data_IF_073320821853
#
_entry.id   IF_073320821853
#
_cell.length_a   1.000
_cell.length_b   1.000
_cell.length_c   1.000
_cell.angle_alpha   90.00
_cell.angle_beta   90.00
_cell.angle_gamma   90.00
#
_symmetry.space_group_name_H-M   'P 1'
#
loop_
_entity.id
_entity.type
_entity.pdbx_description
1 polymer ?
#
# COMPACT_ATOMS: atom_id res chain seq x y z
N UNK A 1 -5.57 15.71 -1.89
CA UNK A 1 -4.53 16.89 -2.49
C UNK A 1 -5.13 17.64 -3.15
N UNK A 2 -6.36 18.82 -2.46
CA UNK A 2 -7.32 19.39 -3.23
C UNK A 2 -6.02 20.75 -3.27
N UNK A 3 -5.12 21.04 -3.02
CA UNK A 3 -4.64 22.01 -3.66
C UNK A 3 -3.34 22.13 -4.75
N UNK A 4 -3.17 20.80 -4.69
CA UNK A 4 -2.37 20.06 -5.62
C UNK A 4 -2.89 19.95 -7.35
N UNK A 5 -2.59 21.10 -8.09
CA UNK A 5 -3.44 21.27 -9.27
C UNK A 5 -3.21 20.34 -10.38
N UNK A 6 -1.84 19.40 -10.51
CA UNK A 6 -1.61 17.98 -11.08
C UNK A 6 -2.37 17.24 -10.54
N UNK A 7 -2.68 16.67 -9.04
CA UNK A 7 -3.18 15.04 -8.60
C UNK A 7 -4.87 15.75 -9.23
N UNK A 8 -5.18 16.59 -9.52
CA UNK A 8 -6.85 17.29 -9.45
C UNK A 8 -6.86 17.17 -11.12
N UNK A 9 -5.93 16.87 -12.02
CA UNK A 9 -6.23 17.02 -13.54
C UNK A 9 -6.31 15.28 -13.70
N UNK A 10 -5.77 14.35 -12.54
CA UNK A 10 -5.57 13.73 -12.88
C UNK A 10 -6.98 12.09 -12.78
N UNK A 11 -7.05 11.85 -13.88
CA UNK A 11 -8.73 10.65 -14.38
C UNK A 11 -8.37 9.32 -14.21
N UNK A 12 -7.23 8.80 -14.62
CA UNK A 12 -7.10 7.76 -14.51
C UNK A 12 -6.14 6.99 -13.38
N UNK A 13 -5.98 7.57 -11.96
CA UNK A 13 -5.46 7.12 -10.83
C UNK A 13 -6.88 7.39 -9.63
N UNK A 14 -6.66 6.36 -8.65
CA UNK A 14 -7.44 6.31 -7.63
C UNK A 14 -6.64 6.13 -6.43
N UNK A 15 -7.33 6.48 -5.08
CA UNK A 15 -7.12 5.91 -4.10
C UNK A 15 -7.83 5.44 -3.17
N UNK A 16 -7.41 4.35 -2.89
CA UNK A 16 -8.18 3.36 -2.26
C UNK A 16 -7.84 3.84 -0.45
N UNK A 17 -8.73 4.46 0.52
CA UNK A 17 -8.85 4.93 1.88
C UNK A 17 -7.28 6.22 1.42
N UNK A 18 -6.77 6.43 2.74
CA UNK A 18 -5.52 7.38 2.47
C UNK A 18 -4.60 6.57 2.19
N UNK A 19 -4.41 5.10 1.79
CA UNK A 19 -2.61 4.51 1.98
C UNK A 19 -2.22 4.03 0.59
N UNK A 20 -3.24 3.98 -0.22
CA UNK A 20 -2.92 3.23 -1.75
C UNK A 20 -3.07 3.85 -2.61
N UNK A 21 -2.59 4.11 -3.53
CA UNK A 21 -2.72 4.27 -4.95
C UNK A 21 -2.45 3.69 -5.94
N UNK A 22 -3.49 4.09 -7.13
CA UNK A 22 -3.42 2.35 -7.88
C UNK A 22 -3.74 3.50 -9.16
N UNK A 23 -3.12 3.06 -9.88
CA UNK A 23 -2.96 3.26 -11.85
C UNK A 23 -3.05 2.57 -12.39
N UNK A 24 -4.50 1.62 -12.92
CA UNK A 24 -4.46 0.84 -13.74
C UNK A 24 -3.82 1.03 -15.55
N UNK A 25 -4.00 0.06 -16.02
CA UNK A 25 -3.85 0.25 -17.23
C UNK A 25 -4.62 -0.32 -18.15
N UNK A 26 -4.71 0.70 -18.30
CA UNK A 26 -6.41 0.87 -19.70
C UNK A 26 -6.82 0.65 -20.78
N UNK A 27 -5.62 0.42 -21.30
CA UNK A 27 -5.61 -0.27 -23.01
C UNK A 27 -5.22 -1.75 -23.28
N UNK A 28 -5.51 -2.29 -23.95
CA UNK A 28 -5.09 -3.55 -24.43
C UNK A 28 -3.85 -3.74 -24.53
N UNK A 29 -2.78 -4.32 -24.05
CA UNK A 29 -1.69 -5.00 -23.99
C UNK A 29 -0.30 -3.63 -23.39
N UNK A 30 -0.94 -2.53 -22.95
CA UNK A 30 -0.29 -1.39 -22.29
C UNK A 30 0.97 -1.88 -21.29
N UNK A 31 1.82 -1.56 -21.78
CA UNK A 31 3.81 -2.22 -20.69
C UNK A 31 3.84 -0.92 -20.29
N UNK A 32 3.26 0.34 -20.41
CA UNK A 32 3.77 0.79 -19.78
C UNK A 32 3.24 2.71 -19.44
N UNK A 33 3.08 3.12 -18.24
CA UNK A 33 2.19 4.10 -18.05
C UNK A 33 2.76 5.87 -17.42
N UNK A 34 2.36 6.77 -17.69
CA UNK A 34 2.65 7.19 -16.43
C UNK A 34 2.19 7.31 -15.35
N UNK A 35 2.37 8.28 -14.39
CA UNK A 35 1.82 8.00 -13.06
C UNK A 35 2.12 9.08 -12.29
N UNK A 36 1.43 10.03 -11.88
CA UNK A 36 1.94 11.36 -10.61
C UNK A 36 1.10 10.59 -9.69
N UNK A 37 2.67 11.46 -8.83
CA UNK A 37 2.81 11.20 -7.30
C UNK A 37 2.71 11.97 -6.54
N UNK A 38 1.19 12.55 -6.24
CA UNK A 38 1.52 13.79 -4.70
C UNK A 38 1.82 13.86 -3.91
N UNK A 39 2.16 14.97 -3.41
CA UNK A 39 2.93 15.17 -2.39
C UNK A 39 3.27 13.92 -1.30
N UNK A 40 4.38 13.97 -0.78
CA UNK A 40 5.18 12.44 0.00
C UNK A 40 6.08 11.61 -0.62
N UNK A 41 6.01 10.61 0.39
CA UNK A 41 7.18 9.69 -0.18
C UNK A 41 5.62 8.48 -0.74
N UNK A 42 6.49 7.48 -1.44
CA UNK A 42 5.71 6.50 -2.12
C UNK A 42 6.41 5.37 -2.47
N UNK A 43 5.83 4.32 -1.94
CA UNK A 43 6.54 2.88 -2.09
C UNK A 43 5.51 1.96 -3.16
N UNK A 44 6.82 1.63 -4.14
CA UNK A 44 6.38 0.41 -4.94
C UNK A 44 5.56 -0.75 -4.25
N UNK A 45 4.40 -1.31 -4.52
CA UNK A 45 4.23 -2.14 -3.90
C UNK A 45 4.72 -3.40 -4.20
N UNK A 46 4.89 -3.95 -5.23
CA UNK A 46 5.85 -5.13 -5.87
C UNK A 46 7.33 -4.60 -5.85
N UNK A 47 7.81 -3.55 -5.95
CA UNK A 47 9.66 -3.72 -6.07
C UNK A 47 10.10 -3.01 -5.18
N UNK A 48 9.16 -2.52 -3.77
CA UNK A 48 9.42 -1.38 -2.71
C UNK A 48 10.65 -0.66 -2.43
N UNK A 49 10.17 0.08 -4.43
CA UNK A 49 10.72 1.16 -4.45
C UNK A 49 10.47 2.26 -4.01
N UNK A 50 11.51 3.58 -3.82
CA UNK A 50 10.71 4.70 -2.92
C UNK A 50 10.78 5.92 -3.96
N UNK A 51 9.56 6.88 -4.06
CA UNK A 51 9.65 7.71 -4.44
C UNK A 51 9.41 8.87 -3.90
N UNK A 52 9.75 9.99 -4.44
CA UNK A 52 9.24 11.49 -3.86
C UNK A 52 7.94 11.76 -4.61
N UNK A 53 7.16 12.71 -3.90
CA UNK A 53 6.07 12.96 -4.69
C UNK A 53 6.27 14.09 -5.70
N UNK A 54 5.21 14.80 -5.62
CA UNK A 54 5.00 16.37 -6.83
C UNK A 54 5.49 15.43 -8.29
N UNK A 55 5.56 14.75 -8.24
CA UNK A 55 5.90 14.39 -9.92
C UNK A 55 5.57 13.44 -10.53
N UNK A 56 5.79 13.46 -11.71
CA UNK A 56 5.15 11.88 -12.66
C UNK A 56 6.28 10.95 -12.93
N UNK A 57 5.89 10.11 -12.72
CA UNK A 57 7.03 9.02 -12.92
C UNK A 57 6.41 7.59 -14.11
N UNK A 58 7.51 7.23 -14.69
CA UNK A 58 7.09 6.06 -16.32
C UNK A 58 7.37 4.78 -15.10
N UNK A 59 5.99 3.71 -15.39
CA UNK A 59 6.06 2.57 -15.29
C UNK A 59 5.99 1.73 -16.19
N UNK A 60 7.21 0.63 -15.77
CA UNK A 60 7.54 -0.09 -17.25
C UNK A 60 6.69 -1.32 -16.82
N UNK A 61 6.53 -2.18 -17.99
CA UNK A 61 6.08 -3.43 -17.79
C UNK A 61 7.04 -4.61 -17.42
N UNK A 62 6.05 -5.57 -15.89
CA UNK A 62 6.49 -6.25 -14.88
C UNK A 62 5.64 -6.19 -13.56
N UNK A 63 4.76 -4.94 -13.64
CA UNK A 63 3.46 -4.85 -12.86
C UNK A 63 2.87 -4.97 -13.46
N UNK A 64 1.72 -5.64 -13.15
CA UNK A 64 0.22 -6.10 -13.49
C UNK A 64 -0.53 -5.05 -13.87
N UNK A 65 -0.07 -3.75 -13.21
CA UNK A 65 -0.68 -2.42 -13.00
C UNK A 65 0.11 -1.67 -11.40
N UNK A 66 0.80 -0.27 -11.68
CA UNK A 66 1.11 0.16 -10.92
C UNK A 66 0.32 0.14 -9.54
N UNK A 67 0.95 -0.01 -8.31
CA UNK A 67 0.36 0.24 -6.78
C UNK A 67 1.30 0.77 -6.23
N UNK A 68 1.01 2.07 -5.42
CA UNK A 68 2.14 2.67 -4.45
C UNK A 68 1.22 2.58 -3.20
N UNK A 69 2.25 2.14 -1.79
CA UNK A 69 2.13 2.57 -0.65
C UNK A 69 2.55 4.02 0.07
N UNK A 70 1.76 4.94 0.73
CA UNK A 70 1.86 6.12 0.88
C UNK A 70 2.90 5.94 1.88
N UNK A 71 4.12 6.73 2.53
CA UNK A 71 5.09 6.88 3.45
C UNK A 71 3.93 7.40 4.42
N UNK A 72 4.37 6.59 6.12
CA UNK A 72 3.48 7.41 7.14
C UNK A 72 2.85 5.82 7.36
N UNK A 73 2.24 4.99 6.52
CA UNK A 73 1.09 4.47 6.05
C UNK A 73 1.71 3.06 6.20
N UNK A 74 0.63 1.92 7.23
CA UNK A 74 0.90 0.59 6.44
C UNK A 74 -0.22 0.21 6.01
N UNK A 75 -0.11 -1.11 5.16
CA UNK A 75 -1.41 -1.83 4.79
C UNK A 75 -1.37 -2.94 5.02
N UNK A 76 -2.30 -3.79 6.07
CA UNK A 76 -2.62 -4.95 5.90
C UNK A 76 -3.51 -5.76 4.75
N UNK A 77 -2.52 -6.98 4.91
CA UNK A 77 -2.80 -8.31 4.63
C UNK A 77 -3.09 -9.62 4.44
N UNK A 78 -3.79 -10.48 4.44
CA UNK A 78 -4.00 -11.85 4.52
C UNK A 78 -3.58 -12.77 3.87
N UNK A 79 -2.48 -13.23 4.53
CA UNK A 79 -1.43 -14.63 3.56
C UNK A 79 -2.28 -15.52 2.99
N UNK A 80 -2.68 -15.89 3.09
CA UNK A 80 -3.71 -16.92 2.44
C UNK A 80 -4.42 -16.32 1.24
N UNK A 81 -4.64 -15.10 1.07
CA UNK A 81 -5.19 -14.17 -0.22
C UNK A 81 -4.17 -13.49 -1.00
N UNK A 82 -2.70 -13.97 -1.00
CA UNK A 82 -1.60 -13.23 -1.88
C UNK A 82 -1.58 -13.92 -3.13
N UNK A 83 -1.81 -15.28 -3.03
CA UNK A 83 -1.82 -15.97 -4.71
C UNK A 83 -2.57 -16.10 -5.65
N UNK A 84 -4.04 -15.38 -5.20
CA UNK A 84 -4.54 -15.36 -6.42
C UNK A 84 -5.56 -13.89 -6.37
N UNK A 85 -5.31 -12.83 -6.80
CA UNK A 85 -6.19 -11.96 -7.33
C UNK A 85 -7.78 -12.39 -7.84
N UNK A 86 -8.59 -12.44 -6.77
CA UNK A 86 -9.64 -13.06 -7.30
C UNK A 86 -10.39 -14.19 -6.81
N UNK A 87 -9.66 -14.33 -6.17
CA UNK A 87 -10.32 -15.70 -5.16
C UNK A 87 -11.07 -15.20 -3.77
N UNK A 88 -11.86 -15.74 -3.48
CA UNK A 88 -12.67 -15.35 -2.19
C UNK A 88 -12.06 -15.94 -1.22
N UNK A 89 -10.98 -14.48 -0.24
CA UNK A 89 -10.29 -14.77 0.65
C UNK A 89 -11.01 -16.09 1.47
N UNK A 90 -10.07 -16.90 1.60
CA UNK A 90 -10.72 -18.04 2.50
C UNK A 90 -10.87 -17.60 4.01
N UNK A 91 -12.68 -17.77 4.27
CA UNK A 91 -12.41 -17.65 6.12
C UNK A 91 -12.06 -18.04 6.89
N UNK A 92 -10.92 -18.57 7.05
CA UNK A 92 -9.91 -19.50 7.16
C UNK A 92 -9.29 -18.15 8.26
N UNK A 93 -9.68 -18.08 9.71
CA UNK A 93 -9.58 -16.97 10.83
C UNK A 93 -8.31 -17.18 11.34
N UNK A 94 -7.96 -18.21 11.40
CA UNK A 94 -6.01 -18.48 11.35
C UNK A 94 -5.15 -18.03 10.48
N UNK A 95 -5.39 -17.52 9.44
CA UNK A 95 -4.51 -16.86 8.45
C UNK A 95 -3.28 -15.47 9.53
N UNK A 96 -2.59 -15.87 8.98
CA UNK A 96 -1.28 -14.70 9.76
C UNK A 96 -1.79 -13.17 9.23
N UNK A 97 -1.70 -12.08 9.85
CA UNK A 97 -2.02 -10.59 9.18
C UNK A 97 -0.43 -10.40 9.01
N UNK A 98 -0.15 -10.16 7.98
CA UNK A 98 0.77 -9.38 7.18
C UNK A 98 0.66 -7.52 6.95
N UNK A 99 2.25 -7.39 7.69
CA UNK A 99 1.46 -5.40 7.77
C UNK A 99 2.99 -5.18 7.05
N UNK A 100 2.60 -4.37 5.65
CA UNK A 100 3.52 -3.80 5.40
C UNK A 100 3.62 -2.51 5.61
N UNK A 101 4.45 -2.09 6.17
CA UNK A 101 4.92 -0.87 6.80
C UNK A 101 5.99 0.21 5.89
N UNK A 102 5.12 1.34 5.36
CA UNK A 102 5.50 2.23 4.32
C UNK A 102 6.62 3.41 5.15
N UNK A 103 7.79 3.80 4.71
CA UNK A 103 8.42 5.21 5.27
C UNK A 103 8.72 5.19 6.73
N UNK A 104 9.65 5.68 7.63
CA UNK A 104 10.55 5.99 8.45
C UNK A 104 9.91 6.29 9.44
N UNK A 105 8.75 6.79 9.64
CA UNK A 105 7.97 7.03 10.44
C UNK A 105 6.44 6.68 10.41
N UNK A 106 5.36 6.62 11.08
CA UNK A 106 3.97 6.53 10.98
C UNK A 106 3.45 5.51 12.03
N UNK A 107 2.04 5.66 11.74
CA UNK A 107 0.66 5.36 12.40
C UNK A 107 -0.08 4.42 11.80
N UNK A 108 -1.22 3.19 12.27
CA UNK A 108 -1.81 2.95 11.41
C UNK A 108 -2.96 2.25 12.21
N UNK A 109 -4.17 2.61 11.90
CA UNK A 109 -5.19 1.59 12.76
C UNK A 109 -5.95 0.25 11.94
N UNK A 110 -5.68 -0.90 12.12
CA UNK A 110 -6.57 -1.76 11.36
C UNK A 110 -7.98 -2.26 12.67
N UNK A 111 -9.03 -2.33 11.76
CA UNK A 111 -10.37 -3.44 12.04
C UNK A 111 -10.24 -4.60 11.76
N UNK A 112 -10.04 -5.44 12.88
CA UNK A 112 -9.91 -6.80 12.51
C UNK A 112 -11.37 -7.19 12.83
N UNK A 113 -11.85 -8.63 12.55
CA UNK A 113 -12.67 -9.34 13.24
C UNK A 113 -13.33 -9.55 14.63
N UNK A 114 -11.65 -9.26 15.61
CA UNK A 114 -11.78 -9.78 16.97
C UNK A 114 -11.58 -8.05 17.47
N UNK A 115 -10.90 -7.36 16.94
CA UNK A 115 -10.22 -5.95 17.35
C UNK A 115 -9.91 -5.04 16.67
N UNK A 116 -9.48 -4.08 17.39
CA UNK A 116 -8.79 -3.31 16.57
C UNK A 116 -7.11 -3.09 17.14
N UNK A 117 -6.66 -3.36 16.18
CA UNK A 117 -5.14 -2.88 15.81
C UNK A 117 -4.42 -1.91 15.62
N UNK A 118 -3.29 -1.67 16.57
CA UNK A 118 -2.62 -0.24 16.14
C UNK A 118 -1.33 -0.35 15.67
N UNK A 119 -0.41 -0.09 15.29
CA UNK A 119 0.77 -0.57 14.51
C UNK A 119 1.45 1.17 14.39
N UNK A 120 2.74 1.16 15.42
CA UNK A 120 3.01 2.46 14.93
C UNK A 120 4.82 2.15 14.81
N UNK A 121 5.38 2.96 14.10
CA UNK A 121 6.88 2.76 14.11
C UNK A 121 7.62 3.46 13.85
N UNK A 122 8.85 3.71 14.22
CA UNK A 122 10.01 4.90 14.16
C UNK A 122 11.63 4.08 13.49
N UNK A 123 11.65 3.99 12.25
CA UNK A 123 12.55 3.36 11.68
C UNK A 123 12.34 2.15 11.35
N UNK A 124 12.98 1.16 12.05
CA UNK A 124 12.83 0.18 11.96
C UNK A 124 12.24 -0.57 13.12
N UNK A 125 11.75 -0.05 13.64
CA UNK A 125 11.57 -0.39 14.94
C UNK A 125 9.91 -0.43 15.05
N UNK A 126 9.14 -1.47 15.06
CA UNK A 126 7.56 -1.44 15.07
C UNK A 126 6.95 -1.92 15.79
N UNK A 127 5.74 -1.19 16.95
CA UNK A 127 5.15 -1.48 17.56
C UNK A 127 3.76 -2.18 17.53
N UNK A 128 2.90 -3.02 17.33
CA UNK A 128 1.59 -3.67 17.16
C UNK A 128 0.85 -3.72 18.76
N UNK A 129 -0.15 -3.17 19.29
CA UNK A 129 -0.85 -3.18 19.71
C UNK A 129 -2.47 -3.76 19.53
N UNK A 130 -2.98 -4.47 20.57
CA UNK A 130 -4.18 -5.15 20.32
C UNK A 130 -4.64 -6.74 20.11
N UNK A 131 -5.78 -7.29 20.53
CA UNK A 131 -5.81 -8.68 20.49
C UNK A 131 -5.57 -9.44 18.99
N UNK A 132 -4.16 -10.57 19.28
CA UNK A 132 -3.94 -11.21 17.81
C UNK A 132 -2.24 -10.48 17.51
N UNK A 133 -1.91 -9.24 18.10
CA UNK A 133 -1.14 -8.46 17.77
C UNK A 133 0.14 -9.64 17.66
N UNK A 134 0.48 -10.84 18.66
CA UNK A 134 1.73 -11.47 18.57
C UNK A 134 1.53 -12.54 16.89
N UNK A 135 0.64 -12.39 15.83
CA UNK A 135 0.27 -13.65 15.32
C UNK A 135 0.62 -12.18 13.84
N UNK A 136 0.90 -11.17 13.96
CA UNK A 136 1.42 -10.48 12.76
C UNK A 136 2.64 -10.36 12.18
N UNK A 137 2.69 -10.72 10.95
CA UNK A 137 4.11 -10.30 10.29
C UNK A 137 4.31 -9.08 9.74
N UNK A 138 5.53 -8.84 9.90
CA UNK A 138 5.98 -7.23 9.31
C UNK A 138 6.53 -7.03 8.30
N UNK A 139 6.52 -7.14 7.23
CA UNK A 139 7.30 -6.24 5.97
C UNK A 139 7.70 -4.66 5.83
N UNK A 140 8.77 -3.85 5.89
CA UNK A 140 8.91 -2.72 6.26
C UNK A 140 9.99 -2.06 4.87
N UNK A 141 9.06 -1.18 4.24
CA UNK A 141 9.45 -0.85 2.86
C UNK A 141 10.58 0.72 3.26
N UNK A 142 11.78 0.69 3.04
CA UNK A 142 12.80 1.62 3.80
C UNK A 142 13.30 2.10 2.31
#
# INVERSE_FOLDING_TARGET
WPQDKAARQVEDEFLLGDAILVAPLLEENQTAREVYLPEGEWYAFFTGKCYHGCQTISTTAGMKFPVFIRGGYAVSLHADGMDSLGNPVSQNLNSKLILLVAGAVGKSTFTTNKSLLTCEWKNEKVRVEGTGAETVQIHHFC
#
